data_IF_475402937266
#
_entry.id   IF_475402937266
#
_cell.length_a   1.000
_cell.length_b   1.000
_cell.length_c   1.000
_cell.angle_alpha   90.00
_cell.angle_beta   90.00
_cell.angle_gamma   90.00
#
_symmetry.space_group_name_H-M   'P 1'
#
loop_
_entity.id
_entity.type
_entity.pdbx_description
1 polymer ?
#
# COMPACT_ATOMS: atom_id res chain seq x y z
N UNK A 1 -13.49 -18.99 9.69
CA UNK A 1 -13.08 -17.68 10.16
C UNK A 1 -11.62 -17.31 9.26
N UNK A 2 -11.36 -15.94 9.31
CA UNK A 2 -10.05 -15.46 8.57
C UNK A 2 -9.40 -14.94 9.44
N UNK A 3 -8.29 -15.40 9.84
CA UNK A 3 -6.87 -14.84 10.81
C UNK A 3 -5.83 -14.58 9.62
N UNK A 4 -5.93 -13.07 9.77
CA UNK A 4 -4.56 -11.92 9.11
C UNK A 4 -3.46 -11.30 9.96
N UNK A 5 -2.30 -11.99 9.29
CA UNK A 5 -1.49 -11.17 9.98
C UNK A 5 -1.04 -9.95 9.67
N UNK A 6 -1.09 -9.02 10.69
CA UNK A 6 -0.56 -7.59 10.08
C UNK A 6 0.88 -7.13 10.88
N UNK A 7 1.84 -6.63 9.43
CA UNK A 7 3.56 -6.91 10.07
C UNK A 7 3.71 -5.64 9.04
N UNK A 8 4.99 -4.85 9.73
CA UNK A 8 5.41 -3.57 8.61
C UNK A 8 4.79 -2.48 8.89
N UNK A 9 4.95 -1.55 7.94
CA UNK A 9 4.68 -0.42 7.98
C UNK A 9 3.15 -0.14 7.29
N UNK A 10 2.32 1.05 7.28
CA UNK A 10 1.31 0.92 7.15
C UNK A 10 0.87 0.50 5.77
N UNK A 11 1.35 1.19 5.03
CA UNK A 11 0.60 0.77 3.47
C UNK A 11 0.72 -1.21 3.19
N UNK A 12 1.64 -1.79 4.22
CA UNK A 12 1.82 -3.24 4.45
C UNK A 12 0.38 -3.72 5.20
N UNK A 13 0.12 -2.98 6.16
CA UNK A 13 -0.82 -3.52 6.98
C UNK A 13 -2.25 -3.09 6.24
N UNK A 14 -2.19 -1.78 5.49
CA UNK A 14 -3.26 -2.02 4.70
C UNK A 14 -3.49 -2.96 3.81
N UNK A 15 -2.73 -3.40 2.56
CA UNK A 15 -2.67 -4.61 1.84
C UNK A 15 -3.22 -5.76 2.76
N UNK A 16 -2.73 -6.43 4.01
CA UNK A 16 -2.95 -7.75 4.62
C UNK A 16 -4.21 -7.44 5.32
N UNK A 17 -4.99 -6.39 5.63
CA UNK A 17 -6.35 -6.17 5.97
C UNK A 17 -6.85 -6.11 4.63
N UNK A 18 -6.82 -5.52 3.49
CA UNK A 18 -7.50 -5.70 2.51
C UNK A 18 -7.98 -6.68 2.01
N UNK A 19 -6.76 -7.95 2.09
CA UNK A 19 -6.88 -9.21 1.57
C UNK A 19 -7.83 -10.07 2.39
N UNK A 20 -7.62 -10.48 3.86
CA UNK A 20 -7.85 -10.69 4.98
C UNK A 20 -9.30 -10.39 5.04
N UNK A 21 -9.96 -9.15 4.32
CA UNK A 21 -11.33 -8.42 4.36
C UNK A 21 -11.96 -9.20 3.51
N UNK A 22 -11.13 -9.06 1.93
CA UNK A 22 -11.47 -9.81 0.89
C UNK A 22 -12.19 -11.29 1.24
N UNK A 23 -11.12 -12.00 1.73
CA UNK A 23 -11.55 -13.46 1.90
C UNK A 23 -12.54 -13.94 3.00
N UNK A 24 -12.57 -13.10 3.88
CA UNK A 24 -14.02 -12.96 4.81
C UNK A 24 -15.21 -12.71 4.61
N UNK A 25 -15.37 -11.76 3.56
CA UNK A 25 -16.25 -11.41 2.82
C UNK A 25 -16.36 -12.36 1.50
N UNK A 26 -15.96 -13.09 1.05
CA UNK A 26 -15.99 -14.25 -0.15
C UNK A 26 -16.48 -15.19 0.44
N UNK A 27 -15.76 -15.74 1.81
CA UNK A 27 -16.36 -16.69 2.61
C UNK A 27 -17.30 -16.56 3.48
N UNK A 28 -17.72 -16.00 3.76
CA UNK A 28 -19.13 -15.00 4.26
C UNK A 28 -18.44 -15.59 5.92
N UNK A 29 -17.61 -14.71 6.16
CA UNK A 29 -17.23 -15.51 7.59
C UNK A 29 -16.26 -14.59 8.28
N UNK A 30 -16.01 -14.25 9.70
CA UNK A 30 -15.43 -13.33 10.54
C UNK A 30 -13.87 -12.99 10.43
N UNK A 31 -13.40 -11.91 9.96
CA UNK A 31 -12.08 -11.56 10.05
C UNK A 31 -11.42 -11.60 11.03
N UNK A 32 -10.75 -11.65 12.07
CA UNK A 32 -10.11 -11.61 12.76
C UNK A 32 -8.16 -11.14 12.21
N UNK A 33 -7.25 -10.04 12.67
CA UNK A 33 -6.33 -9.06 12.82
C UNK A 33 -5.88 -9.55 14.02
N UNK A 34 -4.34 -10.39 13.75
CA UNK A 34 -3.49 -10.91 14.10
C UNK A 34 -2.38 -9.47 14.47
N UNK A 35 -2.06 -8.74 15.20
CA UNK A 35 -1.23 -7.46 15.01
C UNK A 35 -0.25 -7.82 16.39
N UNK A 36 -0.05 -9.12 16.72
CA UNK A 36 1.55 -9.43 17.87
C UNK A 36 2.54 -9.76 17.46
N UNK A 37 2.44 -8.92 16.28
CA UNK A 37 3.59 -9.18 15.52
C UNK A 37 4.69 -7.63 16.08
N UNK A 38 3.54 -6.78 16.42
CA UNK A 38 3.89 -4.89 16.65
C UNK A 38 4.47 -5.14 18.09
N UNK A 39 4.05 -6.28 19.13
CA UNK A 39 5.14 -6.49 20.20
C UNK A 39 6.45 -5.85 20.91
N UNK A 40 6.31 -4.82 21.74
CA UNK A 40 7.58 -4.50 21.99
C UNK A 40 8.94 -5.29 21.57
N UNK A 41 8.99 -6.66 22.10
CA UNK A 41 9.56 -7.68 22.47
C UNK A 41 10.31 -8.19 20.88
N UNK A 42 9.58 -7.86 19.62
CA UNK A 42 9.84 -8.29 18.60
C UNK A 42 10.41 -7.17 17.74
N UNK A 43 12.14 -7.38 17.60
CA UNK A 43 13.13 -6.11 16.98
C UNK A 43 12.98 -5.88 15.72
N UNK A 44 12.29 -6.92 15.14
CA UNK A 44 11.77 -6.80 13.87
C UNK A 44 11.00 -5.52 13.39
N UNK A 45 9.84 -5.06 14.63
CA UNK A 45 8.81 -4.33 14.45
C UNK A 45 9.62 -3.21 14.67
N UNK A 46 9.92 -2.43 13.07
CA UNK A 46 10.50 -1.29 13.20
C UNK A 46 9.52 -0.08 12.88
N UNK A 47 8.13 -0.89 12.56
CA UNK A 47 6.85 0.28 12.67
C UNK A 47 6.43 -0.60 13.62
N UNK A 48 4.74 1.08 13.99
CA UNK A 48 4.09 0.86 14.72
C UNK A 48 3.36 -0.18 14.16
N UNK A 49 2.14 -0.53 15.01
CA UNK A 49 0.67 -0.81 14.56
C UNK A 49 -0.21 0.74 14.64
N UNK A 50 -0.78 0.94 13.25
CA UNK A 50 -1.31 1.93 12.85
C UNK A 50 -2.45 1.95 12.12
N UNK A 51 -2.99 0.60 12.07
CA UNK A 51 -4.27 0.76 11.09
C UNK A 51 -5.52 1.57 11.32
N UNK A 52 -5.66 0.68 12.31
CA UNK A 52 -6.71 1.72 13.65
C UNK A 52 -6.86 3.31 12.98
N UNK A 53 -5.81 3.87 13.72
CA UNK A 53 -5.85 5.09 12.46
C UNK A 53 -5.82 5.92 11.73
N UNK A 54 -6.40 4.56 10.31
CA UNK A 54 -6.17 4.81 9.29
C UNK A 54 -7.39 4.96 8.54
N UNK A 55 -7.86 3.13 8.85
CA UNK A 55 -9.12 2.44 8.59
C UNK A 55 -10.45 2.51 9.92
N UNK A 56 -11.68 2.22 9.48
CA UNK A 56 -12.54 1.80 10.66
C UNK A 56 -12.80 -0.04 10.86
N UNK A 57 -12.29 -0.17 11.66
CA UNK A 57 -11.88 -1.78 11.78
C UNK A 57 -12.48 -2.19 13.19
N UNK A 58 -13.77 -1.49 13.73
CA UNK A 58 -14.21 -1.76 14.86
C UNK A 58 -14.77 -2.71 14.80
N UNK A 59 -15.68 -3.21 13.65
CA UNK A 59 -16.46 -5.11 13.76
C UNK A 59 -15.31 -5.46 13.54
N UNK A 60 -14.35 -5.77 13.78
CA UNK A 60 -13.42 -6.93 13.73
C UNK A 60 -12.53 -7.04 14.96
N UNK A 61 -11.87 -8.05 15.34
CA UNK A 61 -11.53 -8.78 16.28
C UNK A 61 -9.79 -8.64 16.30
N UNK A 62 -9.22 -7.66 17.34
CA UNK A 62 -7.75 -7.34 17.29
C UNK A 62 -7.24 -8.63 18.44
N UNK A 63 -5.90 -9.12 17.66
CA UNK A 63 -4.79 -9.93 18.78
C UNK A 63 -4.03 -9.11 18.89
N UNK A 64 -3.93 -8.64 19.92
CA UNK A 64 -1.90 -7.77 19.70
C UNK A 64 -1.31 -8.37 20.77
N UNK A 65 -1.89 -9.50 21.55
CA UNK A 65 -0.98 -10.63 22.52
C UNK A 65 -0.32 -11.69 21.70
N UNK A 66 0.87 -11.79 21.50
CA UNK A 66 1.79 -13.46 21.15
C UNK A 66 1.05 -14.45 21.75
N UNK A 67 1.03 -14.40 23.32
CA UNK A 67 0.53 -15.69 23.31
C UNK A 67 -0.91 -16.34 23.56
N UNK A 68 -2.15 -14.77 22.90
CA UNK A 68 -3.18 -15.51 22.63
C UNK A 68 -3.33 -15.32 21.24
N UNK A 69 -2.47 -15.14 20.57
CA UNK A 69 -2.22 -15.37 19.00
C UNK A 69 -1.71 -16.80 18.81
N UNK A 70 -0.43 -17.86 19.74
CA UNK A 70 -0.44 -18.88 19.45
C UNK A 70 -1.07 -20.08 20.43
N UNK A 71 -2.15 -19.29 21.05
CA UNK A 71 -2.64 -20.87 21.85
C UNK A 71 -3.89 -20.40 20.76
N UNK A 72 -4.58 -19.40 20.29
CA UNK A 72 -5.41 -19.66 18.98
C UNK A 72 -5.28 -20.47 18.03
N UNK A 73 -3.87 -20.22 17.08
CA UNK A 73 -3.79 -21.10 16.55
C UNK A 73 -3.75 -22.62 17.10
N UNK A 74 -3.38 -22.89 18.11
CA UNK A 74 -2.89 -24.24 18.73
C UNK A 74 -4.47 -24.65 19.00
N UNK A 75 -5.63 -24.19 19.63
CA UNK A 75 -6.96 -24.33 19.09
C UNK A 75 -7.59 -25.05 17.93
N UNK A 76 -7.10 -24.20 17.16
CA UNK A 76 -7.49 -24.51 15.60
C UNK A 76 -7.06 -25.07 15.07
N UNK A 77 -5.70 -26.02 15.55
CA UNK A 77 -5.01 -27.10 15.05
C UNK A 77 -5.40 -28.24 15.90
N UNK A 78 -5.88 -28.61 16.92
CA UNK A 78 -6.31 -29.39 17.95
C UNK A 78 -8.11 -29.73 16.99
N UNK A 79 -8.90 -28.65 17.44
CA UNK A 79 -9.90 -28.68 16.50
C UNK A 79 -10.06 -29.03 14.98
N UNK A 80 -8.71 -29.04 14.64
CA UNK A 80 -8.97 -29.62 12.88
C UNK A 80 -8.08 -31.67 13.26
N UNK A 81 -7.55 -31.59 14.15
CA UNK A 81 -7.26 -33.10 14.43
C UNK A 81 -8.45 -33.73 15.19
N UNK A 82 -9.19 -33.34 16.26
CA UNK A 82 -10.70 -33.73 16.72
C UNK A 82 -11.34 -33.96 15.76
N UNK A 83 -11.63 -32.76 15.00
CA UNK A 83 -12.63 -33.12 13.85
C UNK A 83 -12.23 -33.81 12.84
N UNK A 84 -11.75 -34.33 13.11
CA UNK A 84 -11.20 -35.38 11.33
C UNK A 84 -11.08 -34.29 10.39
N UNK A 85 -10.83 -33.62 10.38
CA UNK A 85 -10.89 -32.43 9.13
C UNK A 85 -11.82 -31.82 8.69
N UNK A 86 -13.30 -32.12 9.22
CA UNK A 86 -14.77 -31.04 9.05
C UNK A 86 -13.75 -30.12 9.82
N UNK A 87 -13.97 -29.40 10.58
CA UNK A 87 -13.70 -28.05 10.80
C UNK A 87 -12.14 -27.70 10.55
N UNK A 88 -11.76 -28.03 8.96
CA UNK A 88 -10.34 -27.69 8.95
C UNK A 88 -9.82 -26.59 9.03
N UNK A 89 -8.27 -26.76 9.49
CA UNK A 89 -7.65 -25.61 9.37
C UNK A 89 -6.73 -25.07 8.22
N UNK A 90 -5.98 -24.17 7.75
CA UNK A 90 -5.05 -24.32 7.00
C UNK A 90 -4.19 -22.67 6.84
N UNK A 91 -3.18 -23.03 6.89
CA UNK A 91 -2.43 -22.04 6.84
C UNK A 91 -1.48 -21.58 5.48
N UNK A 92 -1.96 -19.88 5.03
CA UNK A 92 -1.25 -19.89 4.00
C UNK A 92 -0.24 -18.95 4.18
N UNK A 93 0.33 -19.02 3.48
CA UNK A 93 1.74 -18.17 3.28
C UNK A 93 1.85 -17.44 1.98
N UNK A 94 1.85 -16.49 2.12
CA UNK A 94 1.99 -15.72 0.20
C UNK A 94 3.54 -15.25 0.22
N UNK A 95 3.54 -16.06 -0.75
CA UNK A 95 5.11 -16.35 -0.80
C UNK A 95 5.68 -15.32 -2.31
N UNK A 96 4.23 -15.35 -3.47
CA UNK A 96 4.79 -14.48 -3.95
C UNK A 96 3.93 -13.27 -3.87
N UNK A 97 4.60 -11.95 -3.67
CA UNK A 97 3.42 -10.87 -3.08
C UNK A 97 2.40 -10.56 -4.53
N UNK A 98 2.47 -10.98 -5.78
CA UNK A 98 2.19 -10.96 -7.28
C UNK A 98 1.38 -11.71 -7.54
N UNK A 99 1.42 -13.13 -7.22
CA UNK A 99 0.53 -14.01 -7.11
C UNK A 99 -0.52 -14.57 -6.35
N UNK A 100 -1.82 -15.16 -6.65
CA UNK A 100 -2.54 -15.37 -5.69
C UNK A 100 -2.15 -16.72 -4.87
N UNK A 101 -2.32 -17.15 -3.76
CA UNK A 101 -2.10 -18.57 -3.43
C UNK A 101 -3.08 -18.92 -3.99
N UNK A 102 -3.03 -20.85 -3.87
CA UNK A 102 -3.96 -21.77 -4.28
C UNK A 102 -4.92 -21.35 -2.76
N UNK A 103 -5.87 -21.56 -2.23
CA UNK A 103 -6.70 -21.66 -1.35
C UNK A 103 -7.22 -22.96 -1.09
N UNK A 104 -6.97 -24.17 -0.55
CA UNK A 104 -7.74 -25.30 -0.10
C UNK A 104 -8.76 -24.95 0.49
N UNK A 105 -9.80 -26.05 0.22
CA UNK A 105 -10.98 -26.02 1.26
C UNK A 105 -10.71 -26.12 2.61
N UNK A 106 -10.89 -25.24 3.23
CA UNK A 106 -11.09 -24.96 4.77
C UNK A 106 -11.91 -23.99 5.34
N UNK A 107 -12.28 -24.52 6.59
CA UNK A 107 -13.37 -23.66 7.24
C UNK A 107 -12.75 -22.57 8.02
N UNK A 108 -11.47 -22.62 8.73
CA UNK A 108 -10.65 -21.77 9.07
C UNK A 108 -9.22 -21.36 8.02
N UNK A 109 -8.55 -20.39 8.15
CA UNK A 109 -7.22 -19.90 7.43
C UNK A 109 -7.08 -18.86 8.11
N UNK A 110 -5.55 -19.18 8.25
CA UNK A 110 -4.47 -18.19 8.97
C UNK A 110 -3.25 -17.81 7.38
N UNK A 111 -3.66 -16.41 7.28
CA UNK A 111 -3.25 -15.89 6.42
C UNK A 111 -1.96 -14.91 6.67
N UNK A 112 -0.72 -14.98 6.00
CA UNK A 112 0.40 -13.92 6.32
C UNK A 112 0.91 -13.98 5.00
N UNK A 113 1.81 -12.68 5.15
CA UNK A 113 2.88 -12.23 3.78
C UNK A 113 1.98 -11.03 3.27
N UNK A 114 2.55 -10.36 2.22
CA UNK A 114 2.30 -9.20 1.75
C UNK A 114 2.01 -9.44 0.37
N UNK A 115 0.85 -9.31 0.39
CA UNK A 115 -0.26 -9.40 -0.93
C UNK A 115 -0.08 -8.01 -1.66
N UNK A 116 -0.07 -7.96 -3.01
CA UNK A 116 0.59 -6.52 -3.68
C UNK A 116 -0.16 -6.31 -5.15
N UNK A 117 -1.06 -8.11 -5.69
CA UNK A 117 -1.42 -7.74 -6.97
C UNK A 117 -3.16 -7.68 -6.38
N UNK A 118 -3.44 -6.25 -7.24
CA UNK A 118 -5.09 -5.99 -7.34
C UNK A 118 -6.01 -6.70 -7.28
N UNK A 119 -5.79 -8.07 -7.92
CA UNK A 119 -7.01 -9.17 -8.29
C UNK A 119 -7.19 -9.81 -6.84
N UNK A 120 -6.09 -9.60 -5.94
CA UNK A 120 -6.77 -10.07 -4.58
C UNK A 120 -7.64 -9.24 -4.08
N UNK A 121 -7.92 -8.38 -3.92
CA UNK A 121 -9.24 -7.28 -3.06
C UNK A 121 -10.19 -6.50 -4.44
N UNK A 122 -9.54 -6.01 -5.91
CA UNK A 122 -10.28 -5.23 -6.28
C UNK A 122 -11.38 -5.23 -6.27
N UNK A 123 -12.42 -5.70 -6.05
CA UNK A 123 -13.39 -5.65 -5.67
C UNK A 123 -14.31 -5.32 -4.74
N UNK A 124 -13.31 -5.52 -3.80
CA UNK A 124 -13.64 -4.86 -2.47
C UNK A 124 -12.88 -3.21 -1.83
N UNK A 125 -11.97 -2.87 -2.59
CA UNK A 125 -11.56 -1.52 -2.59
C UNK A 125 -12.12 -0.32 -2.64
N UNK A 126 -13.73 -0.53 -3.59
CA UNK A 126 -14.49 1.06 -2.78
C UNK A 126 -14.91 0.44 -1.31
N UNK A 127 -15.65 -0.87 -0.95
CA UNK A 127 -15.63 -1.26 0.58
C UNK A 127 -14.49 -0.27 1.37
N UNK A 128 -13.14 -0.87 1.17
CA UNK A 128 -12.34 -0.55 1.95
C UNK A 128 -12.03 0.81 2.38
N UNK A 129 -12.34 1.59 0.77
CA UNK A 129 -11.47 3.39 0.64
C UNK A 129 -12.62 3.88 1.63
N UNK A 130 -14.30 3.66 1.83
CA UNK A 130 -15.05 4.13 2.12
C UNK A 130 -14.94 3.84 3.66
N UNK A 131 -14.05 3.18 4.47
CA UNK A 131 -14.21 2.72 5.69
C UNK A 131 -12.45 3.61 6.15
N UNK A 132 -12.34 4.29 5.19
CA UNK A 132 -10.31 4.82 5.70
C UNK A 132 -11.16 6.51 5.95
N UNK A 133 -10.17 6.73 7.32
CA UNK A 133 -10.49 7.95 7.80
C UNK A 133 -10.04 9.14 7.65
N UNK A 134 -10.56 10.19 6.87
CA UNK A 134 -9.67 11.16 6.37
C UNK A 134 -10.69 12.00 6.55
N UNK A 135 -10.19 13.30 7.49
CA UNK A 135 -10.87 14.85 7.48
C UNK A 135 -11.73 14.97 6.30
N UNK A 136 -12.65 15.57 6.10
CA UNK A 136 -13.38 16.75 5.31
C UNK A 136 -11.86 17.72 4.45
N UNK A 137 -12.15 17.55 3.21
CA UNK A 137 -10.74 18.26 1.99
C UNK A 137 -11.50 20.04 2.53
N UNK A 138 -10.68 20.68 3.05
CA UNK A 138 -10.56 22.26 3.40
C UNK A 138 -10.60 22.92 1.91
N UNK A 139 -11.79 23.70 1.54
CA UNK A 139 -12.19 24.71 0.06
C UNK A 139 -10.49 25.00 -0.19
N UNK A 140 -9.62 24.89 -1.53
CA UNK A 140 -8.51 25.81 -1.87
C UNK A 140 -9.19 25.88 -3.10
N UNK A 141 -8.33 27.18 -3.51
CA UNK A 141 -8.74 27.94 -4.81
C UNK A 141 -8.07 27.07 -6.19
N UNK A 142 -6.68 26.39 -5.20
CA UNK A 142 -6.10 25.84 -6.52
C UNK A 142 -5.95 24.05 -6.02
N UNK A 143 -5.61 23.30 -7.35
CA UNK A 143 -6.17 21.44 -7.00
C UNK A 143 -4.63 21.53 -6.93
N UNK A 144 -4.82 20.49 -6.09
CA UNK A 144 -3.63 20.14 -5.37
C UNK A 144 -3.55 18.61 -5.87
N UNK A 145 -1.84 18.73 -6.49
CA UNK A 145 -1.27 17.06 -7.27
C UNK A 145 -0.44 16.97 -5.93
N UNK A 146 -0.20 15.75 -5.44
CA UNK A 146 0.57 15.66 -4.49
C UNK A 146 1.76 14.05 -5.46
N UNK A 147 3.03 14.25 -5.15
CA UNK A 147 3.90 13.79 -5.30
C UNK A 147 4.64 13.33 -4.14
N UNK A 148 4.35 11.73 -4.41
CA UNK A 148 4.99 10.91 -3.17
C UNK A 148 7.13 10.77 -3.74
N UNK A 149 7.48 10.80 -3.14
CA UNK A 149 9.24 10.50 -3.60
C UNK A 149 9.34 9.43 -2.15
N UNK A 150 10.35 8.28 -3.03
CA UNK A 150 10.76 7.19 -2.17
C UNK A 150 11.81 7.46 -2.47
N UNK A 151 12.87 8.00 -1.06
CA UNK A 151 14.17 7.65 -1.32
C UNK A 151 14.99 6.78 -0.46
N UNK A 152 15.94 7.25 0.41
CA UNK A 152 16.30 7.01 1.68
C UNK A 152 16.64 4.86 1.57
N UNK A 153 15.16 4.41 2.58
CA UNK A 153 15.97 3.05 2.51
C UNK A 153 15.64 2.59 1.81
N UNK A 154 15.12 2.93 -0.08
CA UNK A 154 15.32 2.42 -1.21
C UNK A 154 16.47 2.51 -1.86
N UNK A 155 16.87 3.43 -1.33
CA UNK A 155 18.43 3.47 -2.19
C UNK A 155 19.82 2.66 -1.82
N UNK A 156 19.56 2.56 0.06
CA UNK A 156 20.51 1.59 0.42
C UNK A 156 19.61 -0.20 0.86
N UNK A 157 18.60 -0.14 0.88
CA UNK A 157 18.14 -1.56 0.81
C UNK A 157 18.32 -2.10 -0.69
N UNK A 158 18.71 -3.33 -0.29
CA UNK A 158 19.01 -3.95 -1.62
C UNK A 158 20.64 -3.73 -2.32
N UNK A 159 21.52 -3.51 -1.53
CA UNK A 159 22.65 -3.01 -1.46
C UNK A 159 22.84 -2.21 -3.03
N UNK A 160 22.04 -1.39 -3.12
CA UNK A 160 22.04 -0.09 -4.18
C UNK A 160 21.80 -0.25 -5.53
N UNK A 161 21.31 -1.95 -5.67
CA UNK A 161 21.09 -2.07 -6.87
C UNK A 161 20.14 -1.59 -7.72
N UNK A 162 19.16 -0.94 -7.43
CA UNK A 162 18.32 -0.37 -8.15
C UNK A 162 17.19 -1.25 -8.18
N UNK A 163 16.83 -1.51 -7.10
CA UNK A 163 15.66 -3.03 -6.82
C UNK A 163 14.30 -2.14 -6.50
N UNK A 164 14.65 -1.20 -5.88
CA UNK A 164 13.59 -0.58 -5.21
C UNK A 164 13.66 1.30 -5.85
N UNK A 165 14.76 1.58 -6.00
CA UNK A 165 15.42 2.97 -6.52
C UNK A 165 14.86 3.29 -7.65
N UNK A 166 14.21 3.58 -8.90
CA UNK A 166 13.89 3.94 -10.15
C UNK A 166 13.35 4.66 -10.12
N UNK A 167 12.13 5.74 -9.67
CA UNK A 167 11.45 6.84 -9.64
C UNK A 167 12.89 7.99 -10.13
N UNK A 168 13.57 8.36 -11.40
CA UNK A 168 13.98 9.33 -11.34
C UNK A 168 13.08 10.89 -11.54
N UNK A 169 14.26 12.37 -11.54
CA UNK A 169 13.62 13.02 -12.03
C UNK A 169 13.09 13.22 -12.94
N UNK A 170 13.34 12.36 -14.31
CA UNK A 170 12.52 12.48 -15.04
C UNK A 170 11.45 11.68 -15.49
N UNK A 171 11.17 10.54 -14.50
CA UNK A 171 9.77 9.89 -13.98
C UNK A 171 8.63 11.24 -13.33
N UNK A 172 9.24 11.79 -13.02
CA UNK A 172 7.82 12.78 -12.03
C UNK A 172 7.84 13.66 -13.17
N UNK A 173 9.05 14.34 -13.78
CA UNK A 173 8.43 15.54 -14.84
C UNK A 173 7.37 14.68 -15.71
N UNK A 174 7.98 13.29 -15.93
CA UNK A 174 6.60 12.59 -17.39
C UNK A 174 5.66 12.83 -16.58
N UNK A 175 5.06 11.84 -15.41
CA UNK A 175 4.26 11.77 -14.64
C UNK A 175 2.73 13.43 -14.16
N UNK A 176 3.92 14.25 -14.19
CA UNK A 176 3.36 15.82 -14.19
C UNK A 176 2.46 15.87 -15.39
N UNK A 177 3.70 15.82 -16.80
CA UNK A 177 3.04 16.34 -17.77
C UNK A 177 1.44 15.76 -18.30
N UNK A 178 1.53 14.40 -17.82
CA UNK A 178 0.24 13.25 -18.34
C UNK A 178 -0.72 13.66 -17.23
N UNK A 179 -0.76 14.29 -15.82
CA UNK A 179 -1.51 15.07 -15.45
C UNK A 179 -2.11 15.99 -15.68
N UNK A 180 -1.13 16.64 -16.11
CA UNK A 180 -1.47 18.52 -16.55
C UNK A 180 -2.36 17.98 -18.37
N UNK A 181 -2.15 17.35 -18.62
CA UNK A 181 -2.68 16.63 -20.27
C UNK A 181 -3.81 16.58 -20.21
N UNK A 182 -4.15 15.54 -19.04
CA UNK A 182 -5.59 14.62 -19.25
C UNK A 182 -6.03 15.60 -18.39
N UNK A 183 -5.94 16.65 -17.56
CA UNK A 183 -7.20 17.24 -16.83
C UNK A 183 -6.80 18.61 -17.63
N UNK A 184 -6.18 19.02 -18.44
CA UNK A 184 -6.18 20.55 -19.32
C UNK A 184 -5.81 21.39 -17.85
N UNK A 185 -5.06 21.14 -16.96
CA UNK A 185 -4.55 22.19 -16.45
C UNK A 185 -3.38 23.14 -16.40
N UNK A 186 -3.53 23.71 -16.19
CA UNK A 186 -2.24 25.15 -16.52
C UNK A 186 -1.07 24.71 -14.94
N UNK A 187 0.00 25.83 -15.00
CA UNK A 187 0.77 25.98 -13.99
C UNK A 187 0.41 26.56 -12.50
N UNK A 188 -0.21 27.84 -13.19
CA UNK A 188 -0.96 28.82 -12.40
C UNK A 188 -2.74 28.38 -11.79
N UNK A 189 -2.97 26.96 -12.10
CA UNK A 189 -3.92 26.35 -11.31
C UNK A 189 -3.77 25.54 -10.46
N UNK A 190 -2.64 25.28 -9.93
CA UNK A 190 -2.09 23.93 -9.72
C UNK A 190 -1.37 24.28 -8.42
N UNK A 191 -1.33 23.57 -7.24
CA UNK A 191 -0.25 23.23 -5.90
C UNK A 191 -0.09 22.21 -6.05
N UNK A 192 1.25 22.07 -6.19
CA UNK A 192 2.19 20.94 -5.61
C UNK A 192 2.57 20.55 -4.71
N UNK A 193 2.10 19.32 -4.11
CA UNK A 193 2.96 19.07 -2.70
C UNK A 193 3.37 17.26 -2.77
N UNK A 194 4.74 17.85 -2.19
CA UNK A 194 5.80 16.84 -2.05
C UNK A 194 6.24 16.47 -1.20
N UNK A 195 5.68 15.11 -0.87
CA UNK A 195 5.98 14.02 0.16
C UNK A 195 6.91 13.64 -0.05
N UNK A 196 8.02 13.45 0.89
CA UNK A 196 9.35 12.73 1.12
C UNK A 196 9.37 12.71 2.52
N UNK A 197 10.08 11.22 2.49
CA UNK A 197 11.04 10.62 3.50
C UNK A 197 12.12 11.04 3.76
N UNK A 198 13.23 11.52 4.89
CA UNK A 198 15.02 11.15 4.99
C UNK A 198 15.62 11.82 4.15
N UNK A 199 15.11 11.84 2.78
CA UNK A 199 16.09 12.45 1.52
C UNK A 199 16.25 13.59 1.28
N UNK A 200 16.09 14.58 2.83
CA UNK A 200 16.51 15.66 2.70
C UNK A 200 16.63 16.98 1.99
N UNK A 201 17.44 16.50 0.73
CA UNK A 201 17.84 17.51 0.06
C UNK A 201 17.12 17.20 -1.74
N UNK A 202 17.32 15.73 -1.82
CA UNK A 202 17.15 15.21 -3.66
C UNK A 202 15.81 15.63 -3.83
N UNK A 203 14.51 15.61 -3.20
CA UNK A 203 13.22 16.06 -3.60
C UNK A 203 13.85 17.39 -3.69
N UNK A 204 13.73 18.50 -3.00
CA UNK A 204 14.22 19.98 -3.30
C UNK A 204 15.02 20.18 -4.31
N UNK A 205 16.11 19.41 -4.96
CA UNK A 205 16.60 19.91 -6.11
C UNK A 205 16.39 19.24 -7.10
N UNK A 206 15.91 18.11 -7.11
CA UNK A 206 15.34 17.66 -7.95
C UNK A 206 14.08 18.03 -8.64
N UNK A 207 13.21 18.20 -7.89
CA UNK A 207 11.47 18.41 -7.82
C UNK A 207 11.24 19.98 -7.88
N UNK A 208 12.20 20.60 -8.86
CA UNK A 208 11.90 22.04 -9.18
C UNK A 208 11.22 22.33 -10.41
N UNK A 209 10.34 22.35 -10.41
CA UNK A 209 9.61 22.79 -11.60
C UNK A 209 8.72 24.34 -11.41
N UNK A 210 9.89 24.48 -12.63
CA UNK A 210 9.58 26.66 -12.45
C UNK A 210 8.07 26.87 -12.60
N UNK A 211 7.49 28.23 -12.35
CA UNK A 211 6.43 28.60 -12.08
C UNK A 211 5.30 27.48 -11.88
N UNK A 212 5.48 26.57 -10.77
CA UNK A 212 4.19 26.18 -9.90
C UNK A 212 4.38 25.97 -8.72
N UNK A 213 3.69 26.66 -7.71
CA UNK A 213 3.31 26.29 -6.16
C UNK A 213 3.53 25.66 -5.63
N UNK A 214 4.64 25.09 -4.75
CA UNK A 214 5.09 24.09 -4.61
C UNK A 214 5.20 23.67 -2.95
N UNK A 215 4.14 23.05 -1.99
CA UNK A 215 4.96 22.59 -0.68
C UNK A 215 5.72 21.18 -0.28
N UNK A 216 6.98 21.20 -0.02
CA UNK A 216 7.40 20.15 0.38
C UNK A 216 7.16 19.44 2.08
N UNK A 217 6.22 18.34 2.01
CA UNK A 217 6.20 17.97 3.42
C UNK A 217 7.44 16.66 3.61
N UNK A 218 8.35 16.80 4.35
CA UNK A 218 9.36 16.06 4.96
C UNK A 218 8.70 15.42 6.29
N UNK A 219 8.97 13.82 5.80
CA UNK A 219 7.88 13.09 6.88
C UNK A 219 8.91 12.19 7.45
N UNK A 220 8.16 11.82 8.82
CA UNK A 220 8.86 10.66 9.53
C UNK A 220 7.88 9.41 10.06
N UNK A 221 8.54 8.17 10.23
CA UNK A 221 7.72 7.16 10.93
C UNK A 221 6.63 8.12 11.58
N UNK A 222 6.93 8.76 12.57
CA UNK A 222 5.94 9.22 13.53
C UNK A 222 4.60 10.56 13.16
N UNK A 223 5.02 11.07 11.34
CA UNK A 223 4.11 11.90 10.61
C UNK A 223 3.27 11.03 9.73
N UNK A 224 3.85 9.83 9.97
CA UNK A 224 3.47 9.05 8.49
C UNK A 224 2.22 9.02 8.35
N UNK A 225 1.05 9.02 9.06
CA UNK A 225 -0.57 9.06 9.11
C UNK A 225 -0.93 9.93 8.69
N UNK A 226 -0.15 11.19 9.44
CA UNK A 226 -0.32 12.41 8.52
C UNK A 226 -0.45 12.56 7.67
N UNK A 227 0.57 12.12 7.25
CA UNK A 227 1.20 12.33 5.88
C UNK A 227 0.24 11.74 4.52
N UNK A 228 0.11 10.54 5.04
CA UNK A 228 -0.80 9.54 4.36
C UNK A 228 -2.32 9.88 4.04
N UNK A 229 -2.81 10.59 4.70
CA UNK A 229 -4.38 11.17 4.98
C UNK A 229 -4.13 12.63 4.20
N UNK A 230 -3.18 13.25 4.31
CA UNK A 230 -2.53 14.91 3.60
C UNK A 230 -2.77 14.33 2.24
N UNK A 231 -2.26 13.01 1.73
CA UNK A 231 -1.82 12.51 0.49
C UNK A 231 -3.49 12.29 -0.64
N UNK A 232 -4.50 12.15 0.67
CA UNK A 232 -5.53 11.43 0.51
C UNK A 232 -6.37 12.65 0.08
N UNK A 233 -6.07 14.01 0.67
CA UNK A 233 -6.92 15.23 0.66
C UNK A 233 -6.23 15.52 -1.06
N UNK A 234 -5.38 15.38 -1.97
CA UNK A 234 -4.89 16.09 -3.23
C UNK A 234 -6.06 15.45 -3.86
N UNK A 235 -5.99 16.17 -4.96
CA UNK A 235 -7.18 15.97 -5.84
C UNK A 235 -6.36 15.35 -6.80
N UNK A 236 -5.03 14.74 -7.22
CA UNK A 236 -4.18 13.93 -8.13
C UNK A 236 -3.02 13.73 -7.39
N UNK A 237 -2.46 12.33 -7.71
CA UNK A 237 -1.25 11.59 -7.42
C UNK A 237 -0.42 11.32 -8.38
N UNK A 238 0.58 11.72 -8.30
CA UNK A 238 2.22 11.05 -8.62
C UNK A 238 2.36 10.10 -7.52
N UNK A 239 2.97 9.11 -7.33
CA UNK A 239 3.29 7.55 -6.86
C UNK A 239 4.59 6.97 -7.11
N UNK A 240 5.56 6.87 -6.48
CA UNK A 240 6.44 5.69 -6.88
C UNK A 240 6.26 4.52 -6.73
N UNK A 241 6.95 3.32 -6.79
CA UNK A 241 6.34 2.09 -6.46
C UNK A 241 6.68 1.63 -5.05
N UNK A 242 5.39 2.41 -4.21
CA UNK A 242 5.46 1.86 -2.88
C UNK A 242 3.59 1.77 -2.33
N UNK A 243 3.50 0.51 -1.59
CA UNK A 243 2.01 0.44 -1.19
C UNK A 243 1.51 1.52 0.02
N UNK A 244 2.52 2.32 0.41
CA UNK A 244 2.02 3.51 1.41
C UNK A 244 1.40 4.62 0.40
N UNK A 245 1.84 5.11 -0.61
CA UNK A 245 1.00 6.01 -1.70
C UNK A 245 0.16 4.95 -2.45
N UNK A 246 0.35 3.78 -2.58
CA UNK A 246 -0.65 2.97 -3.69
C UNK A 246 -1.70 3.26 -3.12
N UNK A 247 -1.83 3.30 -1.28
CA UNK A 247 -3.47 3.53 -0.87
C UNK A 247 -3.77 5.02 -1.01
N UNK A 248 -3.11 5.80 -1.05
CA UNK A 248 -3.53 7.21 -1.18
C UNK A 248 -3.72 6.90 -2.32
N UNK A 249 -3.57 6.33 -3.61
CA UNK A 249 -4.07 6.59 -4.83
C UNK A 249 -5.39 5.77 -5.20
N UNK A 250 -5.39 4.34 -3.96
CA UNK A 250 -6.52 4.10 -4.13
C UNK A 250 -7.68 4.83 -3.67
N UNK A 251 -7.42 5.67 -2.24
CA UNK A 251 -8.51 6.28 -2.12
C UNK A 251 -8.80 7.79 -3.28
N UNK A 252 -8.25 8.55 -3.49
CA UNK A 252 -8.13 9.83 -4.00
C UNK A 252 -8.74 9.22 -5.75
N UNK A 253 -8.36 8.28 -6.46
CA UNK A 253 -8.84 7.31 -7.68
C UNK A 253 -10.68 7.19 -6.96
N UNK A 254 -10.99 6.29 -6.01
CA UNK A 254 -12.12 6.09 -5.68
C UNK A 254 -12.98 6.96 -5.19
N UNK A 255 -13.00 8.03 -3.93
CA UNK A 255 -13.58 8.81 -3.76
C UNK A 255 -13.51 10.02 -4.05
N UNK A 256 -12.04 10.78 -4.99
CA UNK A 256 -12.13 11.96 -5.09
C UNK A 256 -11.93 12.01 -6.47
N UNK A 257 -11.77 11.29 -7.50
CA UNK A 257 -12.26 11.03 -8.76
C UNK A 257 -10.95 11.51 -9.16
N UNK A 258 -10.09 11.39 -8.96
CA UNK A 258 -8.59 11.92 -9.13
C UNK A 258 -7.94 11.39 -10.27
N UNK A 259 -7.24 11.91 -11.11
CA UNK A 259 -6.07 11.45 -11.97
C UNK A 259 -5.00 10.84 -11.31
N UNK A 260 -4.61 9.50 -11.55
CA UNK A 260 -3.24 8.84 -10.83
C UNK A 260 -2.11 8.66 -12.02
N UNK A 261 -1.01 8.74 -11.61
CA UNK A 261 0.17 8.26 -12.54
C UNK A 261 1.15 7.43 -11.50
N UNK A 262 1.51 6.44 -12.09
CA UNK A 262 2.60 5.07 -11.41
C UNK A 262 3.66 5.10 -12.28
N UNK A 263 4.13 4.60 -11.68
CA UNK A 263 5.89 4.03 -12.88
C UNK A 263 5.73 3.01 -13.81
N UNK A 264 5.92 2.82 -14.86
CA UNK A 264 6.13 1.38 -15.38
C UNK A 264 6.50 0.31 -14.82
N UNK A 265 7.31 0.49 -13.93
CA UNK A 265 8.62 -0.69 -13.27
C UNK A 265 7.41 -0.77 -11.86
N UNK A 266 7.94 -2.08 -10.92
CA UNK A 266 7.65 -2.24 -9.60
C UNK A 266 8.38 -2.93 -9.14
N UNK A 267 8.38 -3.34 -7.56
CA UNK A 267 9.05 -3.96 -7.07
C UNK A 267 10.63 -5.07 -8.18
N UNK A 268 11.62 -5.14 -7.80
CA UNK A 268 12.67 -5.61 -8.58
C UNK A 268 12.58 -5.02 -10.61
N UNK A 269 11.75 -4.05 -10.61
CA UNK A 269 12.17 -3.89 -11.86
C UNK A 269 10.94 -5.03 -12.81
N UNK A 270 10.22 -5.25 -12.42
CA UNK A 270 8.84 -5.97 -13.00
C UNK A 270 7.82 -5.03 -13.99
N UNK A 271 7.46 -5.39 -14.58
CA UNK A 271 6.65 -4.55 -15.04
C UNK A 271 5.23 -4.09 -14.37
N UNK A 272 4.85 -3.32 -14.30
CA UNK A 272 3.86 -3.47 -13.49
C UNK A 272 2.42 -3.50 -14.11
N UNK A 273 2.46 -3.65 -15.30
CA UNK A 273 1.22 -4.15 -16.19
C UNK A 273 1.16 -5.81 -16.07
N UNK A 274 2.41 -5.88 -15.99
CA UNK A 274 2.14 -7.59 -15.62
C UNK A 274 1.98 -8.60 -14.19
N UNK A 275 1.90 -7.39 -13.29
CA UNK A 275 2.16 -7.99 -12.07
C UNK A 275 0.62 -7.51 -11.68
N UNK A 276 -0.24 -6.68 -12.35
CA UNK A 276 -2.15 -6.26 -12.13
C UNK A 276 -2.24 -5.33 -11.09
N UNK A 277 -1.39 -4.10 -10.77
CA UNK A 277 -0.90 -2.98 -9.40
C UNK A 277 -1.60 -1.84 -9.50
N UNK A 278 -2.42 -1.83 -11.11
CA UNK A 278 -2.63 -0.91 -10.88
C UNK A 278 -4.31 -0.88 -11.51
N UNK A 279 -5.29 0.23 -11.43
CA UNK A 279 -6.56 0.28 -12.00
C UNK A 279 -6.40 0.69 -13.36
N UNK A 280 -7.77 -0.13 -13.97
CA UNK A 280 -7.61 0.47 -15.63
C UNK A 280 -7.67 1.64 -15.96
N UNK A 281 -8.21 2.81 -15.16
CA UNK A 281 -8.11 3.81 -15.85
C UNK A 281 -6.77 5.02 -15.07
N UNK A 282 -5.58 4.43 -14.72
CA UNK A 282 -4.54 4.51 -13.73
C UNK A 282 -3.40 4.84 -15.48
N UNK A 283 -2.32 6.08 -14.63
CA UNK A 283 -1.95 6.99 -16.36
C UNK A 283 -0.67 6.14 -15.60
N UNK A 284 0.17 5.70 -16.75
CA UNK A 284 1.88 4.75 -16.57
C UNK A 284 2.34 5.96 -17.01
N UNK A 285 3.77 6.45 -16.43
CA UNK A 285 4.97 7.08 -16.71
C UNK A 285 5.87 6.11 -16.96
N UNK A 286 7.09 6.51 -17.89
CA UNK A 286 8.19 5.49 -18.00
C UNK A 286 9.11 5.97 -16.73
N UNK A 287 9.64 4.93 -16.29
CA UNK A 287 10.94 5.23 -15.90
C UNK A 287 12.11 5.77 -16.16
N UNK A 288 12.38 4.58 -17.49
CA UNK A 288 13.62 5.08 -18.05
C UNK A 288 14.50 3.74 -17.59
N UNK A 289 14.46 2.92 -16.66
CA UNK A 289 15.19 1.56 -16.46
C UNK A 289 14.92 0.73 -17.63
N UNK A 290 15.63 -0.84 -17.33
CA UNK A 290 15.17 -1.68 -17.76
C UNK A 290 14.49 -2.50 -17.03
N UNK A 291 13.69 -3.14 -18.17
CA UNK A 291 12.75 -4.65 -17.17
C UNK A 291 14.09 -5.36 -16.24
N UNK A 292 13.80 -5.96 -15.37
CA UNK A 292 14.77 -6.86 -14.84
C UNK A 292 13.96 -8.20 -15.06
N UNK A 293 14.97 -9.49 -16.03
CA UNK A 293 14.65 -10.19 -16.91
C UNK A 293 14.94 -11.66 -16.08
N UNK A 294 15.38 -11.53 -14.80
CA UNK A 294 15.53 -12.63 -13.47
C UNK A 294 15.29 -11.90 -12.45
N UNK A 295 13.31 -11.76 -11.92
CA UNK A 295 13.47 -10.99 -10.73
C UNK A 295 13.28 -11.78 -10.00
N UNK A 296 13.86 -11.37 -8.44
CA UNK A 296 13.33 -12.35 -7.52
C UNK A 296 12.08 -12.60 -7.00
N UNK A 297 11.34 -12.46 -7.85
CA UNK A 297 9.62 -13.31 -7.55
C UNK A 297 8.93 -13.38 -9.15
N UNK A 298 8.36 -14.24 -9.01
CA UNK A 298 7.89 -15.23 -10.06
C UNK A 298 5.96 -13.98 -10.59
N UNK A 299 5.96 -13.72 -11.84
CA UNK A 299 4.72 -12.98 -11.79
C UNK A 299 3.80 -13.68 -12.75
#
# INVERSE_FOLDING_TARGET
>A
MIITVLAGGIGNQLQQFAYGFTLAKEKKCRLILDAAWFRKSNKNATFPYTLPEVVDIKEHYVIENIYISRLLRLILMCINIFSLGLLSYKKIKIESPFKAPKLPSAFNYFVSGYPNNLSFFKNYIPLITKKIKVSKKKKSSKIKIGIHIRKGDYSVAGGGSGILDFCSKKYYLRALKLILNKNKLKNKDIELIIFSSNDNNWSKENINFKNIKKKFIIGNIRSSIKDLKTMMSCSHLIIPNSTYSWWAAQYVDNINNGTIVGPDLWWDRIPAKKINIYNKNWLIAKTGFKVNKNPLYKY
#
